data_IF_322410471494
#
_entry.id   IF_322410471494
#
_cell.length_a   1.000
_cell.length_b   1.000
_cell.length_c   1.000
_cell.angle_alpha   90.00
_cell.angle_beta   90.00
_cell.angle_gamma   90.00
#
_symmetry.space_group_name_H-M   'P 1'
#
loop_
_entity.id
_entity.type
_entity.pdbx_description
1 polymer ?
#
# COMPACT_ATOMS: atom_id res chain seq x y z
N UNK A 1 25.85 -12.30 9.06
CA UNK A 1 24.21 -13.25 9.10
C UNK A 1 23.49 -12.47 8.76
N UNK A 2 23.60 -13.76 7.41
CA UNK A 2 21.97 -13.50 6.35
C UNK A 2 20.75 -13.72 7.58
N UNK A 3 19.94 -12.61 7.21
CA UNK A 3 18.64 -13.11 8.18
C UNK A 3 18.01 -14.27 7.57
N UNK A 4 17.81 -15.54 8.23
CA UNK A 4 17.57 -16.60 7.39
C UNK A 4 15.85 -16.41 7.46
N UNK A 5 15.66 -16.93 6.29
CA UNK A 5 13.77 -16.85 5.88
C UNK A 5 13.44 -17.65 6.70
N UNK A 6 11.65 -17.35 6.77
CA UNK A 6 11.03 -18.14 7.88
C UNK A 6 9.50 -18.77 6.47
N UNK A 7 9.08 -19.96 6.84
CA UNK A 7 8.00 -20.31 6.35
C UNK A 7 6.98 -20.10 7.07
N UNK A 8 5.62 -18.69 6.36
CA UNK A 8 4.88 -18.95 7.27
C UNK A 8 3.48 -19.12 6.38
N UNK A 9 2.29 -19.24 6.47
CA UNK A 9 1.14 -19.79 5.84
C UNK A 9 0.01 -18.50 5.47
N UNK A 10 -0.32 -18.28 4.91
CA UNK A 10 -1.26 -17.44 5.20
C UNK A 10 -3.16 -17.69 4.22
N UNK A 11 -3.77 -17.53 4.84
CA UNK A 11 -5.33 -18.32 4.56
C UNK A 11 -6.37 -16.68 4.02
N UNK A 12 -6.26 -16.56 2.52
CA UNK A 12 -7.62 -15.75 1.87
C UNK A 12 -8.24 -16.08 1.67
N UNK A 13 -9.76 -15.49 2.04
CA UNK A 13 -11.44 -15.77 1.90
C UNK A 13 -10.91 -17.47 1.76
N UNK A 14 -12.04 -17.70 0.77
CA UNK A 14 -12.26 -19.32 1.23
C UNK A 14 -11.62 -20.29 0.31
N UNK A 15 -9.99 -19.50 -0.17
CA UNK A 15 -8.82 -20.32 -0.59
C UNK A 15 -8.25 -21.44 0.17
N UNK A 16 -7.89 -22.46 -0.93
CA UNK A 16 -6.76 -22.75 0.18
C UNK A 16 -5.58 -22.21 0.75
N UNK A 17 -5.23 -22.82 2.14
CA UNK A 17 -3.81 -21.64 2.31
C UNK A 17 -3.06 -22.22 1.71
N UNK A 18 -1.81 -20.77 1.59
CA UNK A 18 -0.70 -20.53 0.53
C UNK A 18 0.25 -20.60 1.86
N UNK A 19 1.40 -21.11 1.40
CA UNK A 19 2.59 -21.01 2.16
C UNK A 19 3.00 -20.32 1.50
N UNK A 20 4.53 -19.55 2.30
CA UNK A 20 5.44 -18.49 1.31
C UNK A 20 6.87 -18.40 2.81
N UNK A 21 7.92 -18.24 1.74
CA UNK A 21 9.47 -17.75 2.29
C UNK A 21 9.53 -16.49 2.40
N UNK A 22 9.44 -15.90 3.34
CA UNK A 22 9.99 -14.50 4.06
C UNK A 22 11.00 -14.34 5.10
N UNK A 23 11.67 -12.95 4.07
CA UNK A 23 12.23 -12.13 5.68
C UNK A 23 11.60 -11.98 7.24
N UNK A 24 11.98 -12.58 8.22
CA UNK A 24 11.23 -12.04 9.57
C UNK A 24 10.59 -10.89 9.68
N UNK A 25 11.36 -9.66 9.47
CA UNK A 25 10.87 -8.63 9.35
C UNK A 25 9.38 -8.36 8.43
N UNK A 26 9.31 -8.83 7.95
CA UNK A 26 8.34 -8.85 6.60
C UNK A 26 6.79 -9.04 7.18
N UNK A 27 6.98 -10.23 8.18
CA UNK A 27 5.69 -10.45 8.81
C UNK A 27 4.67 -9.99 9.00
N UNK A 28 4.87 -9.22 10.31
CA UNK A 28 3.68 -8.21 10.34
C UNK A 28 3.09 -7.66 9.59
N UNK A 29 3.37 -6.83 8.16
CA UNK A 29 3.05 -6.15 7.48
C UNK A 29 2.16 -7.41 6.53
N UNK A 30 2.99 -8.75 6.72
CA UNK A 30 1.65 -10.11 5.52
C UNK A 30 0.63 -9.85 6.68
N UNK A 31 0.61 -10.17 7.57
CA UNK A 31 -0.42 -10.32 8.46
C UNK A 31 -1.38 -9.30 8.58
N UNK A 32 -1.00 -8.06 8.58
CA UNK A 32 -1.96 -7.17 8.49
C UNK A 32 -2.86 -7.16 7.04
N UNK A 33 -1.90 -7.20 5.90
CA UNK A 33 -2.55 -7.53 4.59
C UNK A 33 -3.23 -8.83 4.46
N UNK A 34 -3.21 -10.07 5.12
CA UNK A 34 -3.81 -11.10 4.96
C UNK A 34 -5.45 -10.75 6.05
N UNK A 35 -5.30 -10.05 7.13
CA UNK A 35 -5.98 -9.55 7.61
C UNK A 35 -7.30 -8.36 7.52
N UNK A 36 -6.59 -7.31 6.37
CA UNK A 36 -7.59 -6.41 5.66
C UNK A 36 -7.93 -6.90 4.52
N UNK A 37 -7.48 -7.29 3.97
CA UNK A 37 -8.21 -8.16 2.52
C UNK A 37 -9.53 -8.88 2.95
N UNK A 38 -9.21 -10.42 4.32
CA UNK A 38 -10.35 -11.39 4.77
C UNK A 38 -10.92 -9.96 5.01
N UNK A 39 -10.88 -8.89 5.87
CA UNK A 39 -12.06 -7.91 6.92
C UNK A 39 -13.28 -7.90 5.11
N UNK A 40 -12.36 -7.36 3.95
CA UNK A 40 -13.22 -6.94 3.12
C UNK A 40 -13.94 -7.90 2.35
N UNK A 41 -13.60 -8.67 2.11
CA UNK A 41 -14.11 -10.06 1.35
C UNK A 41 -15.41 -10.53 2.33
N UNK A 42 -15.20 -10.51 3.65
CA UNK A 42 -16.15 -10.96 4.73
C UNK A 42 -17.31 -10.08 5.00
N UNK A 43 -17.09 -8.83 4.84
CA UNK A 43 -17.96 -7.84 4.42
C UNK A 43 -18.67 -8.02 3.19
N UNK A 44 -18.26 -8.05 2.28
CA UNK A 44 -18.57 -8.09 1.04
C UNK A 44 -19.44 -9.42 0.61
N UNK A 45 -18.99 -10.27 0.88
CA UNK A 45 -20.05 -11.72 1.21
C UNK A 45 -21.38 -11.52 1.79
N UNK A 46 -21.25 -10.53 2.49
CA UNK A 46 -22.36 -10.64 3.28
C UNK A 46 -23.25 -9.51 2.40
N UNK A 47 -22.49 -8.67 1.71
CA UNK A 47 -23.62 -7.44 1.80
C UNK A 47 -23.79 -7.78 -0.07
N UNK A 48 -22.87 -8.66 -0.87
CA UNK A 48 -23.49 -8.86 -2.24
C UNK A 48 -23.74 -10.47 -1.91
N UNK A 49 -24.76 -11.34 -1.52
CA UNK A 49 -25.70 -12.10 -1.53
C UNK A 49 -25.53 -13.28 -2.49
N UNK A 50 -25.50 -12.26 -4.14
CA UNK A 50 -25.97 -12.72 -5.59
C UNK A 50 -24.56 -13.00 -6.22
N UNK A 51 -23.46 -12.60 -5.36
CA UNK A 51 -22.12 -12.83 -6.30
C UNK A 51 -21.15 -13.76 -5.37
N UNK A 52 -20.45 -14.88 -6.58
CA UNK A 52 -19.52 -15.71 -5.80
C UNK A 52 -18.52 -15.32 -5.33
N UNK A 53 -18.00 -16.03 -4.72
CA UNK A 53 -16.93 -15.87 -3.61
C UNK A 53 -15.47 -15.49 -4.74
N UNK A 54 -15.78 -15.83 -5.58
CA UNK A 54 -14.11 -15.65 -6.45
C UNK A 54 -14.95 -14.20 -7.15
N UNK A 55 -16.03 -13.49 -7.22
CA UNK A 55 -15.99 -12.36 -7.83
C UNK A 55 -16.46 -11.77 -6.77
N UNK A 56 -16.15 -11.71 -5.51
CA UNK A 56 -16.09 -10.78 -3.96
C UNK A 56 -14.33 -10.87 -4.23
N UNK A 57 -14.02 -12.00 -4.30
CA UNK A 57 -12.37 -11.63 -4.06
C UNK A 57 -11.34 -10.75 -5.32
N UNK A 58 -12.34 -11.02 -6.87
CA UNK A 58 -12.04 -9.87 -7.61
C UNK A 58 -11.99 -8.66 -7.73
N UNK A 59 -13.24 -8.32 -6.78
CA UNK A 59 -13.60 -6.79 -6.41
C UNK A 59 -12.99 -6.79 -5.33
N UNK A 60 -12.34 -7.18 -4.43
CA UNK A 60 -11.43 -6.83 -3.12
C UNK A 60 -9.73 -7.02 -3.85
N UNK A 61 -9.68 -7.79 -4.76
CA UNK A 61 -8.41 -7.28 -5.37
C UNK A 61 -8.03 -6.07 -6.16
N UNK A 62 -9.21 -5.77 -7.36
CA UNK A 62 -9.32 -4.57 -8.16
C UNK A 62 -9.35 -4.18 -7.25
N UNK A 63 -10.13 -3.35 -6.02
CA UNK A 63 -10.26 -2.27 -5.24
C UNK A 63 -8.98 -1.39 -4.13
N UNK A 64 -8.02 -2.85 -4.07
CA UNK A 64 -6.47 -2.86 -3.28
C UNK A 64 -5.75 -2.12 -4.23
N UNK A 65 -6.12 -2.85 -5.18
CA UNK A 65 -5.02 -2.00 -6.85
C UNK A 65 -5.29 -0.68 -6.94
N UNK A 66 -6.67 -0.33 -7.00
CA UNK A 66 -7.12 1.39 -7.45
C UNK A 66 -6.80 1.91 -5.66
N UNK A 67 -6.60 1.40 -4.89
CA UNK A 67 -6.81 2.23 -4.16
C UNK A 67 -4.35 2.36 -3.76
N UNK A 68 -4.37 1.49 -4.30
CA UNK A 68 -2.67 1.39 -4.69
C UNK A 68 -1.94 2.67 -5.47
N UNK A 69 -3.07 2.96 -6.78
CA UNK A 69 -2.46 3.53 -7.65
C UNK A 69 -2.74 5.16 -7.39
N UNK A 70 -3.61 5.10 -6.52
CA UNK A 70 -4.22 6.58 -5.77
C UNK A 70 -3.19 6.66 -4.97
N UNK A 71 -2.69 5.94 -4.04
CA UNK A 71 -1.54 6.29 -2.54
C UNK A 71 -0.92 6.59 -3.46
N UNK A 72 -0.54 6.44 -5.03
CA UNK A 72 1.03 6.50 -4.95
C UNK A 72 1.10 7.75 -6.39
N UNK A 73 -0.01 8.39 -6.78
CA UNK A 73 -0.59 9.47 -7.15
C UNK A 73 0.09 10.58 -6.22
N UNK A 74 -1.20 10.17 -4.85
CA UNK A 74 -0.88 11.25 -4.02
C UNK A 74 0.57 11.31 -3.47
N UNK A 75 1.61 10.42 -3.57
CA UNK A 75 3.22 10.62 -3.22
C UNK A 75 3.69 11.62 -4.21
N UNK A 76 3.61 10.92 -5.48
CA UNK A 76 3.54 11.57 -6.42
C UNK A 76 3.37 13.33 -6.70
N UNK A 77 2.58 13.54 -6.24
CA UNK A 77 2.05 14.87 -6.39
C UNK A 77 2.34 15.51 -4.96
N UNK A 78 2.87 14.76 -4.11
CA UNK A 78 3.71 15.44 -2.83
C UNK A 78 5.00 15.76 -2.77
N UNK A 79 5.98 15.11 -3.91
CA UNK A 79 6.81 14.90 -4.28
C UNK A 79 6.97 16.19 -4.95
N UNK A 80 6.47 16.22 -5.66
CA UNK A 80 6.15 17.37 -6.67
C UNK A 80 5.98 19.18 -5.72
N UNK A 81 4.86 19.04 -4.91
CA UNK A 81 4.89 20.43 -3.76
C UNK A 81 6.55 20.32 -3.54
N UNK A 82 7.19 19.60 -2.55
CA UNK A 82 8.10 19.78 -2.22
C UNK A 82 8.78 20.20 -2.65
N UNK A 83 9.32 19.59 -4.29
CA UNK A 83 10.65 20.57 -5.50
C UNK A 83 10.13 22.19 -5.73
N UNK A 84 8.75 22.27 -5.74
CA UNK A 84 7.97 23.29 -5.93
C UNK A 84 8.56 24.76 -4.74
N UNK A 85 7.95 23.98 -4.08
CA UNK A 85 8.62 24.81 -2.56
C UNK A 85 9.88 24.74 -2.25
N UNK A 86 11.01 23.57 -2.41
CA UNK A 86 12.25 24.04 -2.35
C UNK A 86 13.23 25.00 -3.35
N UNK A 87 12.43 25.02 -4.69
CA UNK A 87 12.39 25.86 -5.34
C UNK A 87 11.96 27.11 -5.32
N UNK A 88 11.24 27.99 -4.39
CA UNK A 88 10.59 28.79 -3.81
C UNK A 88 11.26 29.69 -3.02
N UNK A 89 12.02 28.67 -1.60
CA UNK A 89 12.87 29.18 -1.22
C UNK A 89 14.54 29.11 -1.39
N UNK A 90 15.24 28.82 -2.61
CA UNK A 90 16.32 28.97 -3.04
C UNK A 90 16.26 30.17 -4.10
N UNK A 91 15.32 30.63 -4.08
CA UNK A 91 14.54 31.77 -4.65
C UNK A 91 14.93 33.17 -3.98
N UNK A 92 13.64 32.86 -3.05
CA UNK A 92 13.92 33.90 -1.67
C UNK A 92 15.26 33.86 -1.00
N UNK A 93 15.92 33.01 -1.13
CA UNK A 93 17.79 33.14 -0.55
C UNK A 93 18.62 33.55 -1.77
N UNK A 94 18.64 33.85 -3.08
CA UNK A 94 19.27 34.37 -4.27
C UNK A 94 19.05 35.76 -3.63
N UNK A 95 17.76 36.23 -4.20
CA UNK A 95 17.41 37.59 -3.73
C UNK A 95 17.40 38.40 -2.71
N UNK A 96 17.82 37.68 -1.18
CA UNK A 96 18.38 38.19 -0.09
C UNK A 96 20.22 38.34 -0.21
N UNK A 97 20.46 37.77 -0.90
CA UNK A 97 22.06 37.84 -1.29
C UNK A 97 22.74 39.04 -1.99
N UNK A 98 21.47 39.56 -3.24
CA UNK A 98 21.84 40.50 -4.22
C UNK A 98 21.21 41.68 -2.91
N UNK A 99 20.29 41.69 -2.24
CA UNK A 99 20.22 42.74 -1.87
C UNK A 99 21.19 43.16 -0.60
N UNK A 100 22.17 42.58 -0.12
CA UNK A 100 23.10 42.96 0.49
C UNK A 100 24.50 43.20 -0.01
N UNK A 101 24.76 43.61 -1.92
CA UNK A 101 26.01 43.80 -2.18
C UNK A 101 25.22 45.00 -2.79
#
# INVERSE_FOLDING_TARGET
MGKKEQNITIKIADVAPISMSIAPDKEERIREAEYNVNRVWTEWRRRFENKTSKEILAMAAFQFAKLYYQLKQSVDDQQHLLEAFEADLDRMLEIKSEAKS
#
